data_IF_569814695877
#
_entry.id   IF_569814695877
#
_cell.length_a   1.000
_cell.length_b   1.000
_cell.length_c   1.000
_cell.angle_alpha   90.00
_cell.angle_beta   90.00
_cell.angle_gamma   90.00
#
_symmetry.space_group_name_H-M   'P 1'
#
loop_
_entity.id
_entity.type
_entity.pdbx_description
1 polymer ?
#
# COMPACT_ATOMS: atom_id res chain seq x y z
N UNK A 1 16.90 29.45 -12.12
CA UNK A 1 16.87 29.18 -11.33
C UNK A 1 15.88 27.54 -11.78
N UNK A 2 16.61 26.67 -11.84
CA UNK A 2 16.01 25.48 -12.55
C UNK A 2 14.63 25.12 -11.05
N UNK A 3 12.85 25.32 -11.47
CA UNK A 3 12.00 25.13 -10.29
C UNK A 3 12.07 23.60 -10.54
N UNK A 4 12.55 23.09 -9.06
CA UNK A 4 12.25 21.40 -9.12
C UNK A 4 10.47 21.39 -9.68
N UNK A 5 10.57 20.44 -10.43
CA UNK A 5 8.57 19.99 -10.49
C UNK A 5 8.14 19.58 -9.53
N UNK A 6 8.82 18.86 -8.27
CA UNK A 6 8.18 18.36 -7.01
C UNK A 6 8.77 18.48 -5.95
N UNK A 7 7.88 18.37 -5.12
CA UNK A 7 8.94 18.83 -3.25
C UNK A 7 7.94 17.59 -2.56
N UNK A 8 8.54 17.20 -2.18
CA UNK A 8 8.46 15.82 -0.70
C UNK A 8 9.04 15.64 0.05
N UNK A 9 8.15 15.44 1.32
CA UNK A 9 8.07 15.43 2.67
C UNK A 9 8.44 16.82 3.29
N UNK A 10 9.21 17.32 4.41
CA UNK A 10 9.73 18.21 4.86
C UNK A 10 10.09 19.62 4.33
N UNK A 11 10.51 19.19 3.11
CA UNK A 11 10.26 20.22 1.75
C UNK A 11 9.45 20.76 1.40
N UNK A 12 8.24 19.78 0.92
CA UNK A 12 7.08 20.24 1.08
C UNK A 12 6.41 20.93 2.46
N UNK A 13 6.04 20.86 2.92
CA UNK A 13 5.54 20.94 4.16
C UNK A 13 6.50 22.30 4.54
N UNK A 14 7.21 22.55 4.70
CA UNK A 14 8.22 23.89 4.93
C UNK A 14 7.61 25.25 3.72
N UNK A 15 7.31 24.86 2.70
CA UNK A 15 6.07 25.45 1.83
C UNK A 15 5.00 25.59 1.73
N UNK A 16 4.31 25.27 2.94
CA UNK A 16 3.10 24.97 2.87
C UNK A 16 2.17 26.01 1.79
N UNK A 17 2.75 27.34 2.26
CA UNK A 17 1.94 28.55 1.87
C UNK A 17 2.16 28.75 0.35
N UNK A 18 2.94 28.45 -0.41
CA UNK A 18 3.53 28.65 -1.49
C UNK A 18 2.91 27.39 -2.47
N UNK A 19 2.68 26.22 -1.95
CA UNK A 19 2.65 24.79 -2.67
C UNK A 19 0.92 24.62 -2.22
N UNK A 20 0.78 23.93 -3.39
CA UNK A 20 -0.43 23.16 -2.73
C UNK A 20 -0.11 21.90 -2.25
N UNK A 21 -0.39 21.37 -1.68
CA UNK A 21 0.30 19.52 -0.73
C UNK A 21 -1.06 18.69 -0.96
N UNK A 22 -0.17 17.80 -1.70
CA UNK A 22 -1.20 16.84 -1.74
C UNK A 22 -0.86 15.35 -1.31
N UNK A 23 -1.86 14.75 -0.61
CA UNK A 23 -1.29 13.29 -0.10
C UNK A 23 -2.19 12.12 0.09
N UNK A 24 -0.98 11.34 -0.93
CA UNK A 24 -1.62 10.28 -1.82
C UNK A 24 -2.27 8.84 -1.35
N UNK A 25 -2.15 9.01 0.56
CA UNK A 25 -2.82 8.36 0.88
C UNK A 25 -3.70 9.08 1.89
N UNK A 26 -5.64 8.13 1.65
CA UNK A 26 -5.98 8.64 2.32
C UNK A 26 -6.86 7.63 3.44
N UNK A 27 -6.61 7.32 4.54
CA UNK A 27 -7.15 6.73 5.68
C UNK A 27 -6.56 5.06 5.24
N UNK A 28 -5.52 5.18 5.09
CA UNK A 28 -4.44 3.91 4.75
C UNK A 28 -4.97 3.37 3.42
N UNK A 29 -5.61 3.77 2.82
CA UNK A 29 -5.63 3.45 0.87
C UNK A 29 -4.92 4.54 0.41
N UNK A 30 -4.08 4.00 -0.72
CA UNK A 30 -3.43 4.83 -1.70
C UNK A 30 -4.74 5.43 -2.63
N UNK A 31 -5.13 6.93 -3.00
CA UNK A 31 -5.76 7.39 -3.57
C UNK A 31 -5.34 7.60 -4.97
N UNK A 32 -4.03 7.88 -5.02
CA UNK A 32 -2.86 8.88 -6.15
C UNK A 32 -1.95 7.87 -6.40
N UNK A 33 -1.79 6.88 -7.59
CA UNK A 33 -0.99 6.27 -7.84
C UNK A 33 0.70 6.55 -7.94
N UNK A 34 0.28 7.55 -8.88
CA UNK A 34 1.26 8.46 -9.29
C UNK A 34 2.37 9.34 -8.31
N UNK A 35 1.96 9.83 -7.71
CA UNK A 35 1.91 10.43 -6.39
C UNK A 35 2.85 9.68 -5.40
N UNK A 36 2.17 8.17 -5.34
CA UNK A 36 2.77 7.62 -4.25
C UNK A 36 4.48 7.17 -4.84
N UNK A 37 4.35 6.72 -6.13
CA UNK A 37 5.45 6.49 -7.44
C UNK A 37 6.42 7.39 -6.68
N UNK A 38 6.09 9.03 -6.61
CA UNK A 38 7.12 10.32 -6.67
C UNK A 38 7.77 9.84 -4.56
N UNK A 39 7.20 9.31 -4.08
CA UNK A 39 6.61 9.64 -2.89
C UNK A 39 7.95 8.38 -2.09
N UNK A 40 7.82 7.27 -2.79
CA UNK A 40 8.37 5.68 -2.92
C UNK A 40 9.90 6.17 -3.57
N UNK A 41 10.03 6.73 -4.44
CA UNK A 41 11.50 6.90 -5.26
C UNK A 41 12.19 7.49 -4.08
N UNK A 42 11.56 9.35 -3.43
CA UNK A 42 12.39 9.66 -2.66
C UNK A 42 12.47 9.34 -1.59
N UNK A 43 11.93 8.02 -0.85
CA UNK A 43 11.98 7.32 0.56
C UNK A 43 12.92 6.27 -0.08
N UNK A 44 13.39 5.68 -0.92
CA UNK A 44 14.18 4.69 -0.65
C UNK A 44 15.04 5.51 -1.53
N UNK A 45 15.34 6.20 -2.53
CA UNK A 45 16.29 6.60 -3.58
C UNK A 45 17.22 7.57 -2.55
N UNK A 46 16.56 9.08 -1.82
CA UNK A 46 17.08 10.29 -1.38
C UNK A 46 17.53 9.69 0.46
N UNK A 47 16.46 9.32 1.06
CA UNK A 47 16.22 9.42 2.52
C UNK A 47 16.81 7.92 2.50
N UNK A 48 16.58 6.57 2.38
CA UNK A 48 17.23 5.55 2.18
C UNK A 48 18.49 5.15 1.77
N UNK A 49 18.71 5.81 0.45
CA UNK A 49 19.99 5.55 -0.62
C UNK A 49 20.34 4.05 -0.67
N UNK A 50 18.79 3.21 -0.54
CA UNK A 50 19.17 1.91 -1.32
C UNK A 50 18.50 1.79 -2.55
N UNK A 51 18.69 1.06 -3.63
CA UNK A 51 18.13 0.36 -4.67
C UNK A 51 16.75 -0.37 -4.52
N UNK A 52 15.68 0.28 -4.81
CA UNK A 52 14.83 -0.39 -4.42
C UNK A 52 14.92 -1.83 -5.23
N UNK A 53 15.06 -2.65 -5.93
CA UNK A 53 15.51 -3.86 -6.65
C UNK A 53 15.82 -4.95 -5.67
N UNK A 54 16.80 -4.24 -5.19
CA UNK A 54 17.86 -4.93 -4.26
C UNK A 54 17.05 -5.46 -2.96
N UNK A 55 15.75 -4.30 -1.84
CA UNK A 55 15.36 -4.38 -1.09
C UNK A 55 13.90 -4.77 -1.04
N UNK A 56 13.29 -5.89 -0.56
CA UNK A 56 12.12 -6.65 -0.54
C UNK A 56 11.35 -5.75 0.80
N UNK A 57 10.09 -5.10 0.69
CA UNK A 57 9.39 -4.40 1.04
C UNK A 57 8.28 -4.99 1.51
N UNK A 58 7.69 -5.55 2.71
CA UNK A 58 6.77 -5.49 3.44
C UNK A 58 5.53 -4.34 3.41
N UNK A 59 4.51 -4.66 2.30
CA UNK A 59 3.04 -3.93 2.77
C UNK A 59 1.95 -4.22 3.68
N UNK A 60 1.91 -3.53 4.58
CA UNK A 60 0.72 -3.84 5.16
C UNK A 60 -0.90 -3.20 4.73
N UNK A 61 -1.73 -4.07 4.71
CA UNK A 61 -2.64 -3.60 4.11
C UNK A 61 -3.78 -3.80 5.35
N UNK A 62 -5.05 -2.78 5.37
CA UNK A 62 -5.94 -3.00 6.05
C UNK A 62 -7.09 -3.76 5.79
N UNK A 63 -7.76 -4.68 6.74
CA UNK A 63 -8.93 -5.42 6.63
C UNK A 63 -9.74 -5.20 5.55
N UNK A 64 -9.65 -3.72 5.24
CA UNK A 64 -11.17 -3.41 4.74
C UNK A 64 -10.71 -2.28 3.40
N UNK A 65 -9.97 -2.69 2.77
CA UNK A 65 -9.09 -1.56 1.96
C UNK A 65 -10.23 -1.90 0.45
N UNK A 66 -11.19 -0.22 -0.27
CA UNK A 66 -11.49 -0.34 -1.54
C UNK A 66 -10.76 -1.54 -2.33
N UNK A 67 -11.83 -2.50 -3.19
CA UNK A 67 -11.64 -3.76 -3.62
C UNK A 67 -10.71 -3.48 -5.17
N UNK A 68 -10.24 -1.99 -5.41
CA UNK A 68 -9.40 -1.74 -6.27
C UNK A 68 -7.68 -1.88 -6.21
N UNK A 69 -7.57 -2.07 -4.94
CA UNK A 69 -6.04 -1.95 -4.11
C UNK A 69 -5.56 -2.94 -3.79
N UNK A 70 -6.07 -4.05 -3.75
CA UNK A 70 -5.82 -5.28 -3.63
C UNK A 70 -5.67 -6.50 -4.20
N UNK A 71 -5.08 -6.59 -5.36
CA UNK A 71 -6.17 -7.53 -6.27
C UNK A 71 -5.45 -9.24 -5.97
N UNK A 72 -6.75 -10.08 -5.43
CA UNK A 72 -6.52 -11.13 -5.50
C UNK A 72 -5.93 -12.17 -4.98
N UNK A 73 -4.92 -11.84 -4.42
CA UNK A 73 -3.55 -12.82 -4.36
C UNK A 73 -3.08 -12.12 -2.60
N UNK A 74 -3.18 -13.15 -1.80
CA UNK A 74 -2.43 -12.87 -0.38
C UNK A 74 -1.25 -13.51 -0.56
N UNK A 75 0.14 -12.83 0.03
CA UNK A 75 1.55 -13.39 0.71
C UNK A 75 1.59 -13.54 1.49
N UNK A 76 1.90 -15.01 2.07
CA UNK A 76 2.29 -14.81 3.06
C UNK A 76 3.99 -14.84 4.14
N UNK A 77 4.72 -14.10 4.40
CA UNK A 77 6.19 -13.97 4.50
C UNK A 77 6.28 -14.55 6.32
N UNK A 78 6.79 -15.63 6.20
CA UNK A 78 6.90 -15.19 7.62
C UNK A 78 8.85 -15.11 7.92
N UNK A 79 8.59 -14.16 9.17
CA UNK A 79 9.82 -14.11 9.52
C UNK A 79 10.30 -13.89 10.86
N UNK A 80 11.64 -14.26 10.71
CA UNK A 80 12.35 -15.42 12.14
C UNK A 80 13.99 -14.38 12.09
N UNK A 81 14.04 -13.75 13.17
CA UNK A 81 15.42 -12.95 13.74
C UNK A 81 14.94 -11.93 12.74
N UNK A 82 14.49 -11.33 12.01
CA UNK A 82 15.01 -10.20 11.14
C UNK A 82 14.81 -10.70 9.51
N UNK A 83 14.78 -12.22 9.51
CA UNK A 83 14.96 -13.02 8.25
C UNK A 83 13.98 -13.66 7.48
N UNK A 84 13.78 -13.30 6.46
CA UNK A 84 12.56 -13.98 5.81
C UNK A 84 13.22 -15.39 5.69
N UNK A 85 11.81 -16.45 6.01
CA UNK A 85 12.24 -17.81 5.40
C UNK A 85 11.83 -18.08 4.46
N UNK A 86 12.83 -18.28 3.08
CA UNK A 86 12.25 -18.36 1.92
C UNK A 86 11.47 -19.67 0.67
N UNK A 87 11.74 -20.36 2.21
CA UNK A 87 10.99 -21.93 1.80
C UNK A 87 9.68 -21.89 2.17
N UNK A 88 9.37 -20.84 3.55
CA UNK A 88 8.19 -21.03 3.76
C UNK A 88 7.50 -19.86 3.15
N UNK A 89 7.59 -19.17 2.50
CA UNK A 89 6.98 -17.78 1.32
C UNK A 89 5.52 -19.09 0.53
N UNK A 90 4.78 -18.07 0.89
CA UNK A 90 2.95 -19.11 0.24
C UNK A 90 2.67 -18.37 -0.34
N UNK A 91 2.01 -18.04 -1.74
CA UNK A 91 1.49 -17.71 -2.59
C UNK A 91 0.15 -17.85 -2.87
N UNK A 92 -1.22 -17.44 -2.17
CA UNK A 92 -2.53 -17.94 -1.90
C UNK A 92 -3.45 -17.05 -3.12
N UNK A 93 -3.80 -17.34 -3.96
CA UNK A 93 -4.65 -16.83 -5.24
C UNK A 93 -6.00 -16.55 -4.61
N UNK A 94 -6.02 -16.40 -3.38
CA UNK A 94 -7.41 -16.09 -2.34
C UNK A 94 -6.70 -14.59 -2.11
N UNK A 95 -7.86 -13.85 -2.13
CA UNK A 95 -8.24 -12.56 -1.33
C UNK A 95 -9.30 -12.01 -0.62
N UNK A 96 -9.18 -11.20 0.15
CA UNK A 96 -10.40 -10.45 0.70
C UNK A 96 -11.52 -10.05 -0.31
N UNK A 97 -11.40 -9.95 -1.34
CA UNK A 97 -12.71 -9.89 -2.19
C UNK A 97 -13.36 -11.12 -2.43
N UNK A 98 -12.49 -12.35 -2.14
CA UNK A 98 -13.12 -13.50 -2.84
C UNK A 98 -13.53 -13.74 -1.32
N UNK A 99 -13.23 -13.65 -0.13
CA UNK A 99 -14.23 -14.20 1.43
C UNK A 99 -15.39 -13.08 1.04
N UNK A 100 -15.00 -12.17 0.68
CA UNK A 100 -16.61 -11.21 0.81
C UNK A 100 -17.13 -11.49 -0.46
N UNK A 101 -17.12 -11.74 -1.29
CA UNK A 101 -18.65 -12.31 -2.78
C UNK A 101 -18.79 -13.79 -1.69
N UNK A 102 -17.84 -14.37 -1.05
CA UNK A 102 -18.53 -16.01 -1.09
C UNK A 102 -19.66 -15.22 0.75
N UNK A 103 -19.24 -14.72 1.35
CA UNK A 103 -19.81 -14.12 2.89
C UNK A 103 -21.08 -13.84 2.26
N UNK A 104 -20.89 -12.97 1.11
CA UNK A 104 -22.42 -11.53 1.46
C UNK A 104 -23.28 -12.37 1.17
N UNK A 105 -23.61 -12.96 0.17
CA UNK A 105 -24.71 -13.69 -0.25
C UNK A 105 -25.35 -14.44 0.88
N UNK A 106 -24.76 -15.20 1.51
CA UNK A 106 -25.14 -15.76 3.01
C UNK A 106 -25.28 -15.01 4.09
N UNK A 107 -24.54 -13.81 4.42
CA UNK A 107 -25.24 -13.14 5.44
C UNK A 107 -26.00 -12.02 5.28
N UNK A 108 -26.46 -11.76 3.62
CA UNK A 108 -27.73 -11.11 3.22
C UNK A 108 -28.62 -11.96 3.30
N UNK A 109 -28.83 -13.26 3.14
CA UNK A 109 -30.10 -14.12 2.94
C UNK A 109 -30.69 -14.47 4.22
N UNK A 110 -29.86 -14.31 5.69
CA UNK A 110 -30.00 -14.96 6.59
C UNK A 110 -30.71 -13.52 7.17
N UNK A 111 -30.57 -12.50 6.43
CA UNK A 111 -31.49 -11.01 7.26
C UNK A 111 -32.97 -10.69 6.33
N UNK A 112 -33.11 -11.59 5.39
CA UNK A 112 -34.43 -11.66 4.98
C UNK A 112 -35.49 -13.01 5.25
N UNK A 113 -34.81 -13.49 6.41
CA UNK A 113 -35.47 -14.61 7.06
C UNK A 113 -36.09 -13.81 8.58
N UNK A 114 -36.43 -12.72 8.76
CA UNK A 114 -37.53 -11.88 9.42
C UNK A 114 -38.38 -11.50 9.14
#
# INVERSE_FOLDING_TARGET
>A
MAKRASYVGDEAQNMRGLLTLEYPIEHGTVTNWDDMEILWYHAFCNELRVAPKEHPVLLTEAPMNPNNCGGGVSHTLPIFEGFTLPHAILRVDLARGDLTDYMSPALLNERDCR
#
